data_IF_729014064498
#
_entry.id   IF_729014064498
#
_cell.length_a   1.000
_cell.length_b   1.000
_cell.length_c   1.000
_cell.angle_alpha   90.00
_cell.angle_beta   90.00
_cell.angle_gamma   90.00
#
_symmetry.space_group_name_H-M   'P 1'
#
loop_
_entity.id
_entity.type
_entity.pdbx_description
1 polymer ?
#
# COMPACT_ATOMS: atom_id res chain seq x y z
N UNK A 1 -43.73 -9.72 5.59
CA UNK A 1 -42.03 -10.44 6.22
C UNK A 1 -40.96 -10.78 4.98
N UNK A 2 -39.73 -9.78 5.32
CA UNK A 2 -38.99 -9.62 4.26
C UNK A 2 -37.95 -10.83 4.75
N UNK A 3 -37.54 -11.97 4.12
CA UNK A 3 -36.73 -12.95 4.21
C UNK A 3 -35.35 -12.64 4.09
N UNK A 4 -34.40 -12.63 5.11
CA UNK A 4 -33.01 -12.52 4.93
C UNK A 4 -32.56 -12.76 3.85
N UNK A 5 -31.16 -12.54 3.41
CA UNK A 5 -30.61 -13.03 2.64
C UNK A 5 -30.05 -14.63 2.49
N UNK A 6 -29.22 -14.95 4.18
CA UNK A 6 -29.38 -16.23 4.65
C UNK A 6 -30.14 -17.16 4.13
N UNK A 7 -31.56 -16.66 4.05
CA UNK A 7 -32.68 -17.65 3.56
C UNK A 7 -32.99 -17.84 2.08
N UNK A 8 -32.27 -17.23 1.59
CA UNK A 8 -32.17 -17.09 -0.26
C UNK A 8 -31.19 -18.60 -0.64
N UNK A 9 -30.22 -18.15 -0.10
CA UNK A 9 -28.48 -19.01 -0.47
C UNK A 9 -28.52 -20.31 -0.21
N UNK A 10 -28.38 -20.98 -0.88
CA UNK A 10 -28.00 -22.56 -0.24
C UNK A 10 -26.75 -22.18 -0.06
N UNK A 11 -26.95 -22.92 1.45
CA UNK A 11 -24.70 -22.85 2.34
C UNK A 11 -23.92 -23.62 0.66
N UNK A 12 -23.41 -23.26 0.42
CA UNK A 12 -21.93 -23.96 -0.45
C UNK A 12 -21.26 -24.06 0.55
N UNK A 13 -20.94 -25.58 0.27
CA UNK A 13 -19.97 -25.94 1.28
C UNK A 13 -18.55 -25.27 1.09
N UNK A 14 -18.23 -24.37 2.28
CA UNK A 14 -16.66 -23.68 2.25
C UNK A 14 -15.90 -24.85 2.30
N UNK A 15 -15.06 -25.35 1.17
CA UNK A 15 -14.05 -26.28 1.01
C UNK A 15 -13.07 -25.90 2.82
N UNK A 16 -12.52 -27.08 3.08
CA UNK A 16 -11.64 -26.59 4.49
C UNK A 16 -10.21 -25.71 4.06
N UNK A 17 -10.14 -24.43 4.57
CA UNK A 17 -8.98 -23.54 4.11
C UNK A 17 -7.91 -24.22 4.19
N UNK A 18 -7.01 -25.21 3.45
CA UNK A 18 -6.17 -25.43 3.22
C UNK A 18 -5.13 -24.56 3.28
N UNK A 19 -4.04 -24.41 4.20
CA UNK A 19 -2.95 -23.59 4.72
C UNK A 19 -1.98 -23.66 3.47
N UNK A 20 -2.55 -23.15 2.20
CA UNK A 20 -1.39 -22.82 1.12
C UNK A 20 -0.70 -21.67 1.89
N UNK A 21 0.49 -21.99 1.92
CA UNK A 21 1.57 -21.00 2.55
C UNK A 21 1.69 -19.76 1.15
N UNK A 22 0.65 -19.19 0.95
CA UNK A 22 0.54 -18.16 0.12
C UNK A 22 1.19 -16.82 0.93
N UNK A 23 1.87 -16.05 0.51
CA UNK A 23 2.17 -14.65 1.41
C UNK A 23 0.68 -14.12 1.66
N UNK A 24 1.01 -14.05 2.74
CA UNK A 24 -0.73 -13.10 3.39
C UNK A 24 -0.58 -11.64 2.94
N UNK A 25 0.77 -11.06 2.07
CA UNK A 25 1.09 -9.82 1.56
C UNK A 25 1.26 -10.03 0.17
N UNK A 26 1.24 -9.12 -0.56
CA UNK A 26 1.84 -8.37 -2.28
C UNK A 26 3.29 -8.85 -2.43
N UNK A 27 3.92 -9.43 -1.31
CA UNK A 27 5.30 -9.39 -1.24
C UNK A 27 6.06 -10.73 -2.01
N UNK A 28 7.24 -10.71 -2.28
CA UNK A 28 7.72 -12.20 -2.39
C UNK A 28 7.97 -12.75 -1.15
N UNK A 29 8.57 -14.20 -1.45
CA UNK A 29 9.10 -14.42 0.06
C UNK A 29 10.74 -13.90 0.26
N UNK A 30 11.20 -13.24 0.00
CA UNK A 30 12.35 -12.69 -0.13
C UNK A 30 11.89 -11.43 0.40
N UNK A 31 11.05 -10.67 -0.15
CA UNK A 31 10.73 -9.25 0.28
C UNK A 31 10.13 -9.35 1.59
N UNK A 32 9.33 -10.23 1.83
CA UNK A 32 8.54 -10.40 3.60
C UNK A 32 9.71 -10.88 4.24
N UNK A 33 11.03 -11.73 4.08
CA UNK A 33 11.88 -11.78 4.86
C UNK A 33 12.80 -10.63 5.18
N UNK A 34 13.14 -9.91 4.45
CA UNK A 34 13.63 -8.33 4.91
C UNK A 34 12.81 -7.55 5.46
N UNK A 35 12.00 -7.53 5.09
CA UNK A 35 10.62 -6.75 5.99
C UNK A 35 10.42 -7.41 7.65
N UNK A 36 10.20 -8.71 7.78
CA UNK A 36 10.81 -9.28 9.26
C UNK A 36 11.68 -8.87 9.59
N UNK A 37 13.06 -9.02 9.00
CA UNK A 37 14.66 -8.72 9.28
C UNK A 37 14.30 -7.05 10.11
N UNK A 38 14.34 -6.67 9.36
CA UNK A 38 13.70 -5.11 9.59
C UNK A 38 13.13 -4.83 10.87
N UNK A 39 11.93 -4.92 10.82
CA UNK A 39 10.84 -5.15 11.86
C UNK A 39 11.41 -5.82 13.20
N UNK A 40 11.86 -7.20 13.33
CA UNK A 40 12.77 -7.06 14.29
C UNK A 40 13.87 -6.84 14.81
N UNK A 41 14.74 -5.62 13.97
CA UNK A 41 15.67 -5.37 14.43
C UNK A 41 15.22 -3.99 15.03
N UNK A 42 14.08 -3.52 15.06
CA UNK A 42 13.51 -2.07 15.57
C UNK A 42 14.35 -1.00 14.76
N UNK A 43 14.50 -1.36 13.44
CA UNK A 43 15.79 0.14 12.66
C UNK A 43 14.61 0.24 11.49
N UNK A 44 13.00 1.12 11.57
CA UNK A 44 12.40 1.33 10.25
C UNK A 44 13.10 2.55 10.54
N UNK A 45 13.70 3.42 9.37
CA UNK A 45 13.73 4.92 9.42
C UNK A 45 12.45 5.57 9.06
N UNK A 46 12.38 6.48 9.50
CA UNK A 46 11.89 7.38 9.15
C UNK A 46 11.49 7.79 7.90
N UNK A 47 9.92 7.93 7.13
CA UNK A 47 9.85 7.91 5.35
C UNK A 47 10.61 9.35 5.10
N UNK A 48 10.81 10.01 5.96
CA UNK A 48 11.50 11.26 5.67
C UNK A 48 13.20 11.60 5.33
N UNK A 49 13.82 10.20 5.72
CA UNK A 49 14.77 10.31 5.50
C UNK A 49 15.35 9.54 4.53
N UNK A 50 14.47 8.56 3.74
CA UNK A 50 14.07 8.55 2.63
C UNK A 50 14.51 9.09 1.37
N UNK A 51 15.12 8.51 0.00
CA UNK A 51 15.70 9.54 -1.21
C UNK A 51 14.37 10.08 -1.30
N UNK A 52 14.37 11.34 -1.74
CA UNK A 52 13.44 12.06 -2.49
C UNK A 52 13.39 11.79 -3.69
N UNK A 53 12.27 11.31 -4.60
CA UNK A 53 12.37 10.89 -5.94
C UNK A 53 11.43 12.29 -6.44
N UNK A 54 10.67 12.84 -6.57
CA UNK A 54 9.87 14.26 -6.56
C UNK A 54 9.68 14.79 -5.56
N UNK A 55 9.59 16.09 -5.43
CA UNK A 55 9.38 16.73 -4.24
C UNK A 55 7.82 18.03 -5.00
N UNK A 56 6.67 18.42 -4.00
CA UNK A 56 5.78 19.21 -4.34
C UNK A 56 6.30 20.48 -2.96
N UNK A 57 5.06 21.44 -2.87
CA UNK A 57 5.35 21.92 -1.82
C UNK A 57 4.64 21.55 -0.33
N UNK A 58 3.85 20.74 -0.22
CA UNK A 58 3.49 19.46 1.20
C UNK A 58 3.98 18.15 0.57
N UNK A 59 4.43 17.18 -0.19
CA UNK A 59 4.22 16.14 -0.39
C UNK A 59 5.45 16.28 -1.07
N UNK A 60 6.20 14.59 -0.82
CA UNK A 60 7.28 14.36 -1.50
C UNK A 60 7.04 12.64 -2.08
N UNK A 61 7.80 12.63 -3.09
CA UNK A 61 7.42 11.10 -3.73
C UNK A 61 8.93 9.91 -3.10
N UNK A 62 8.75 8.84 -2.33
CA UNK A 62 9.65 8.27 -2.49
C UNK A 62 9.81 6.92 -2.43
N UNK A 63 10.80 6.24 -3.06
CA UNK A 63 10.73 4.58 -3.32
C UNK A 63 10.15 3.87 -1.76
N UNK A 64 9.47 2.96 -2.16
CA UNK A 64 9.50 2.04 -0.56
C UNK A 64 10.28 0.96 -0.73
N UNK A 65 11.13 1.06 0.44
CA UNK A 65 12.13 0.22 0.70
C UNK A 65 11.13 -1.46 1.43
N UNK A 66 10.26 -1.85 1.07
CA UNK A 66 9.24 -2.85 1.59
C UNK A 66 8.03 -2.85 0.57
N UNK A 67 8.60 -3.18 -0.86
CA UNK A 67 7.62 -3.33 -2.06
C UNK A 67 6.34 -4.62 -2.03
N UNK A 68 5.82 -4.47 -3.00
CA UNK A 68 4.92 -5.44 -3.19
C UNK A 68 5.19 -6.11 -4.59
N UNK A 69 6.99 -6.61 -4.26
CA UNK A 69 6.96 -7.27 -6.04
C UNK A 69 6.64 -8.49 -6.48
N UNK A 70 5.48 -8.89 -5.59
CA UNK A 70 4.88 -10.41 -6.06
C UNK A 70 4.11 -9.73 -7.41
N UNK A 71 3.51 -8.74 -7.15
CA UNK A 71 2.26 -8.03 -8.23
C UNK A 71 2.85 -6.54 -9.22
N UNK A 72 3.42 -6.29 -8.80
CA UNK A 72 4.59 -4.76 -9.41
C UNK A 72 5.48 -4.72 -9.28
N UNK A 73 5.69 -4.17 -10.12
CA UNK A 73 7.44 -3.55 -10.93
C UNK A 73 7.82 -2.47 -10.38
N UNK A 74 7.06 -1.45 -10.12
CA UNK A 74 7.22 -0.13 -9.09
C UNK A 74 6.14 -0.17 -8.08
N UNK A 75 6.93 0.04 -6.67
CA UNK A 75 6.24 1.03 -5.76
C UNK A 75 6.95 2.01 -5.08
N UNK A 76 6.27 3.11 -5.13
CA UNK A 76 6.29 3.98 -4.54
C UNK A 76 5.48 4.69 -3.35
N UNK A 77 6.01 5.76 -2.58
CA UNK A 77 5.12 6.34 -1.79
C UNK A 77 4.77 7.84 -2.09
N UNK A 78 3.53 8.04 -1.82
CA UNK A 78 3.75 9.10 -1.46
C UNK A 78 3.39 9.78 -0.07
N UNK A 79 3.53 10.94 0.33
CA UNK A 79 3.88 11.12 1.75
C UNK A 79 3.66 12.77 1.72
N UNK A 80 3.05 13.14 3.17
CA UNK A 80 3.53 14.85 3.40
C UNK A 80 5.07 14.77 4.18
N UNK A 81 5.56 16.00 3.77
CA UNK A 81 6.48 16.58 3.97
C UNK A 81 6.79 16.64 5.83
N UNK A 82 5.90 16.17 6.43
CA UNK A 82 5.48 16.25 7.98
C UNK A 82 4.95 14.76 8.27
N UNK A 83 5.15 14.71 9.84
CA UNK A 83 4.54 13.32 10.43
C UNK A 83 3.51 13.37 10.79
N UNK A 84 1.93 13.00 9.95
CA UNK A 84 0.96 13.56 10.05
C UNK A 84 0.09 12.96 9.44
N UNK A 85 -1.36 12.20 10.34
CA UNK A 85 -1.99 11.11 10.14
C UNK A 85 -3.48 12.26 8.73
N UNK A 86 -4.18 10.66 8.53
CA UNK A 86 -5.14 11.74 6.72
C UNK A 86 -5.91 12.36 7.66
N UNK A 87 -6.49 12.66 8.82
CA UNK A 87 -7.32 13.57 9.36
C UNK A 87 -6.83 14.89 9.85
N UNK A 88 -5.44 14.86 9.95
CA UNK A 88 -4.90 16.06 10.16
C UNK A 88 -4.22 16.81 9.16
N UNK A 89 -4.26 16.38 7.80
CA UNK A 89 -4.08 16.83 6.54
C UNK A 89 -5.10 18.65 6.35
N UNK A 90 -4.29 19.96 6.46
CA UNK A 90 -4.56 20.65 6.49
C UNK A 90 -5.78 20.95 4.98
N UNK A 91 -6.31 22.13 4.66
CA UNK A 91 -7.02 22.23 2.84
C UNK A 91 -5.97 22.72 2.06
N UNK A 92 -4.73 23.25 2.39
CA UNK A 92 -3.56 23.16 1.41
C UNK A 92 -2.89 22.09 0.79
N UNK A 93 -2.79 21.06 1.87
CA UNK A 93 -2.59 19.63 1.49
C UNK A 93 -3.25 18.94 1.02
N UNK A 94 -4.54 19.07 1.44
CA UNK A 94 -5.38 17.56 0.52
C UNK A 94 -5.46 18.77 -1.24
N UNK A 95 -5.94 19.93 -0.94
CA UNK A 95 -6.31 20.91 -2.72
C UNK A 95 -5.06 20.06 -3.61
N UNK A 96 -3.63 20.11 -2.49
CA UNK A 96 -2.13 20.00 -3.78
C UNK A 96 -2.58 18.40 -3.63
N UNK A 97 -2.76 17.66 -2.90
CA UNK A 97 -2.77 15.64 -2.85
C UNK A 97 -3.40 15.75 -4.20
N UNK A 98 -4.93 16.01 -4.34
CA UNK A 98 -5.86 15.86 -5.64
C UNK A 98 -5.07 16.32 -6.96
N UNK A 99 -4.17 17.65 -7.02
CA UNK A 99 -3.16 18.02 -8.23
C UNK A 99 -2.73 17.14 -8.75
N UNK A 100 -1.50 16.64 -7.26
CA UNK A 100 -0.57 15.80 -7.45
C UNK A 100 -1.69 14.15 -8.18
N UNK A 101 -2.55 13.65 -7.52
CA UNK A 101 -3.04 12.24 -8.26
C UNK A 101 -2.82 12.22 -9.49
N UNK A 102 -3.85 14.01 -9.60
CA UNK A 102 -4.50 13.94 -11.12
C UNK A 102 -2.91 13.88 -12.23
N UNK A 103 -1.85 14.57 -11.84
CA UNK A 103 -1.01 14.73 -12.69
C UNK A 103 -0.07 12.87 -12.72
N UNK A 104 -0.27 12.41 -11.21
CA UNK A 104 0.54 11.10 -11.72
C UNK A 104 -0.83 10.12 -12.53
N UNK A 105 -1.56 10.17 -12.69
CA UNK A 105 -2.73 9.41 -13.43
C UNK A 105 -2.47 8.36 -14.37
N UNK A 106 -1.63 9.53 -14.80
CA UNK A 106 -0.74 8.77 -16.70
C UNK A 106 0.53 8.11 -16.50
N UNK A 107 0.99 8.14 -14.64
CA UNK A 107 2.49 7.44 -14.78
C UNK A 107 2.73 5.39 -13.73
N UNK A 108 1.29 6.14 -13.06
CA UNK A 108 0.73 4.71 -12.10
C UNK A 108 -0.27 3.96 -12.48
N UNK A 109 -0.88 2.87 -12.88
CA UNK A 109 -1.59 2.19 -12.63
C UNK A 109 -2.43 2.08 -11.41
N UNK A 110 -2.31 1.92 -10.33
CA UNK A 110 -3.32 2.20 -9.26
C UNK A 110 -2.54 3.30 -8.05
N UNK A 111 -3.44 3.38 -7.10
CA UNK A 111 -3.04 3.90 -5.75
C UNK A 111 -4.32 2.97 -4.62
N UNK A 112 -2.99 2.65 -3.65
CA UNK A 112 -3.54 2.02 -2.46
C UNK A 112 -3.59 3.04 -1.58
N UNK A 113 -4.01 2.79 -0.55
CA UNK A 113 -4.00 3.11 0.75
C UNK A 113 -4.77 2.54 1.47
N UNK A 114 -3.83 1.58 2.90
CA UNK A 114 -4.15 0.51 3.67
C UNK A 114 -5.29 1.19 4.66
N UNK A 115 -6.13 0.66 4.93
CA UNK A 115 -6.84 0.91 6.20
C UNK A 115 -5.71 1.04 7.83
N UNK A 116 -6.43 2.01 8.58
CA UNK A 116 -5.37 2.21 9.42
C UNK A 116 -5.26 0.91 10.53
N UNK A 117 -5.65 0.03 10.45
CA UNK A 117 -5.98 -0.88 11.44
C UNK A 117 -4.45 -2.17 10.53
N UNK A 118 -4.25 -1.73 9.51
CA UNK A 118 -3.37 -2.53 8.45
C UNK A 118 -2.65 -1.93 7.92
N UNK A 119 -1.94 -0.68 8.59
CA UNK A 119 -0.71 0.71 7.84
C UNK A 119 0.37 -0.11 9.07
N UNK A 120 1.22 0.13 8.33
CA UNK A 120 2.67 -0.61 9.45
C UNK A 120 3.26 1.04 10.26
N UNK A 121 2.96 2.29 9.86
CA UNK A 121 3.29 3.78 9.75
C UNK A 121 2.32 4.38 10.22
N UNK A 122 1.24 4.05 11.52
CA UNK A 122 -0.06 5.05 11.74
C UNK A 122 -0.34 6.27 11.51
N UNK A 123 0.86 7.00 12.08
CA UNK A 123 1.60 8.29 12.24
C UNK A 123 2.27 9.32 11.58
N UNK A 124 2.03 8.69 10.14
CA UNK A 124 2.30 9.46 8.74
C UNK A 124 1.79 8.54 7.87
N UNK A 125 0.43 9.66 7.11
CA UNK A 125 -0.39 8.75 6.05
C UNK A 125 0.95 8.74 4.77
N UNK A 126 0.39 7.71 4.20
CA UNK A 126 1.19 7.72 2.94
C UNK A 126 0.35 6.49 1.63
N UNK A 127 0.54 7.45 0.54
CA UNK A 127 -0.68 6.28 -0.46
C UNK A 127 0.28 5.79 -1.18
N UNK A 128 0.46 4.40 -1.58
CA UNK A 128 0.72 3.76 -2.25
C UNK A 128 0.61 3.98 -3.56
N UNK A 129 2.00 3.98 -4.46
CA UNK A 129 1.50 4.55 -5.93
C UNK A 129 2.33 3.23 -6.38
N UNK A 130 1.92 2.83 -7.84
CA UNK A 130 2.08 1.12 -7.97
C UNK A 130 1.73 1.02 -9.58
N UNK A 131 2.82 -0.01 -10.29
CA UNK A 131 2.64 -0.02 -11.45
C UNK A 131 2.62 -1.24 -11.14
N UNK A 132 1.54 -2.19 -12.33
CA UNK A 132 1.82 -3.46 -12.71
C UNK A 132 3.11 -3.75 -12.97
N UNK A 133 3.01 -5.78 -13.21
CA UNK A 133 4.02 -5.93 -13.80
C UNK A 133 3.19 -6.26 -15.40
N UNK A 134 3.48 -6.31 -16.40
CA UNK A 134 2.70 -6.67 -17.80
C UNK A 134 2.28 -7.44 -18.11
N UNK A 135 2.75 -8.50 -17.47
CA UNK A 135 2.71 -9.89 -17.39
C UNK A 135 2.15 -10.90 -16.64
N UNK A 136 1.08 -11.68 -16.60
CA UNK A 136 0.91 -12.60 -15.33
C UNK A 136 2.27 -13.38 -14.91
N UNK A 137 2.71 -14.01 -15.68
CA UNK A 137 3.85 -15.18 -15.83
C UNK A 137 5.09 -14.33 -15.04
N UNK A 138 4.68 -12.95 -15.12
CA UNK A 138 5.56 -12.06 -13.85
C UNK A 138 5.79 -11.91 -12.70
N UNK A 139 4.15 -12.27 -12.27
CA UNK A 139 2.93 -11.92 -11.39
C UNK A 139 3.65 -13.43 -10.31
N UNK A 140 4.51 -13.29 -8.95
CA UNK A 140 4.69 -14.40 -8.16
C UNK A 140 4.05 -14.39 -7.06
N UNK A 141 2.55 -14.86 -7.11
CA UNK A 141 1.48 -14.73 -6.71
C UNK A 141 1.43 -16.56 -6.27
#
# INVERSE_FOLDING_TARGET
>A
MVKTLNQILPKLPVPPHKKYGAPVSLRTVKDELQYAKTKKGRKSRSLLEEPTLKEWGHWILIDNDFPYSAAFKVHHMLIPKREVSKSELNLKEIKELDSIIDELSQKYDCQLVNFKKKQSIKHHYHIHLLIYKDKRRQMKL
#
